data_IF_687033393895
#
_entry.id   IF_687033393895
#
_cell.length_a   1.000
_cell.length_b   1.000
_cell.length_c   1.000
_cell.angle_alpha   90.00
_cell.angle_beta   90.00
_cell.angle_gamma   90.00
#
_symmetry.space_group_name_H-M   'P 1'
#
loop_
_entity.id
_entity.type
_entity.pdbx_description
1 polymer ?
#
# COMPACT_ATOMS: atom_id res chain seq x y z
N UNK A 1 -20.65 -58.67 -29.78
CA UNK A 1 -20.03 -57.77 -29.55
C UNK A 1 -20.04 -56.43 -29.27
N UNK A 2 -21.17 -56.10 -28.84
CA UNK A 2 -21.84 -54.79 -28.80
C UNK A 2 -20.60 -53.66 -27.57
N UNK A 3 -20.09 -52.74 -28.20
CA UNK A 3 -19.27 -51.71 -28.38
C UNK A 3 -19.80 -50.41 -27.51
N UNK A 4 -19.40 -50.22 -26.39
CA UNK A 4 -20.08 -49.18 -25.72
C UNK A 4 -18.88 -47.64 -26.02
N UNK A 5 -20.04 -47.14 -26.86
CA UNK A 5 -18.82 -45.35 -27.22
C UNK A 5 -19.17 -44.29 -25.66
N UNK A 6 -18.61 -44.17 -24.82
CA UNK A 6 -18.32 -43.18 -24.11
C UNK A 6 -18.90 -41.82 -24.42
N UNK A 7 -20.05 -41.24 -24.20
CA UNK A 7 -20.61 -40.04 -24.34
C UNK A 7 -19.91 -39.13 -23.85
N UNK A 8 -19.19 -38.13 -24.50
CA UNK A 8 -18.55 -36.71 -24.11
C UNK A 8 -19.29 -35.79 -23.71
N UNK A 9 -19.19 -35.26 -22.16
CA UNK A 9 -20.08 -34.37 -21.66
C UNK A 9 -19.22 -33.11 -21.60
N UNK A 10 -19.34 -32.30 -22.61
CA UNK A 10 -18.34 -30.75 -22.56
C UNK A 10 -19.14 -29.80 -21.66
N UNK A 11 -18.21 -30.15 -20.68
CA UNK A 11 -18.74 -28.92 -19.25
C UNK A 11 -19.06 -27.29 -20.53
N UNK A 12 -19.87 -26.64 -20.17
CA UNK A 12 -20.23 -25.40 -20.39
C UNK A 12 -19.46 -24.72 -19.62
N UNK A 13 -18.42 -23.65 -20.05
CA UNK A 13 -17.65 -22.76 -19.82
C UNK A 13 -18.68 -21.89 -18.75
N UNK A 14 -18.20 -21.68 -17.26
CA UNK A 14 -18.91 -20.72 -16.56
C UNK A 14 -18.89 -19.47 -17.04
N UNK A 15 -20.00 -18.85 -17.94
CA UNK A 15 -20.20 -17.32 -18.36
C UNK A 15 -19.92 -16.44 -17.50
N UNK A 16 -18.50 -16.41 -17.22
CA UNK A 16 -18.19 -14.61 -16.29
C UNK A 16 -18.74 -13.78 -16.63
N UNK A 17 -19.55 -12.71 -16.14
CA UNK A 17 -20.35 -11.63 -16.23
C UNK A 17 -19.13 -10.82 -16.66
N UNK A 18 -19.30 -10.07 -18.38
CA UNK A 18 -18.34 -8.98 -18.74
C UNK A 18 -18.55 -8.04 -18.08
N UNK A 19 -17.12 -7.57 -17.24
CA UNK A 19 -16.79 -6.51 -16.76
C UNK A 19 -15.83 -6.04 -18.21
N UNK A 20 -16.89 -4.65 -18.67
CA UNK A 20 -16.05 -4.53 -19.79
C UNK A 20 -14.94 -3.96 -19.92
N UNK A 21 -14.35 -4.39 -20.65
CA UNK A 21 -12.76 -4.81 -21.27
C UNK A 21 -12.13 -3.06 -21.36
N UNK A 22 -13.12 -1.66 -21.34
CA UNK A 22 -12.92 -0.60 -21.19
C UNK A 22 -12.59 0.17 -19.87
N UNK A 23 -12.88 -0.53 -19.00
CA UNK A 23 -13.16 -0.15 -17.50
C UNK A 23 -11.61 -0.14 -16.85
N UNK A 24 -11.46 -1.91 -16.97
CA UNK A 24 -10.64 -2.29 -17.03
C UNK A 24 -9.01 -1.23 -17.48
N UNK A 25 -9.06 -1.19 -18.76
CA UNK A 25 -7.68 -0.52 -19.07
C UNK A 25 -7.90 1.48 -18.60
N UNK A 26 -9.00 1.98 -18.45
CA UNK A 26 -9.46 2.87 -17.83
C UNK A 26 -8.69 3.27 -16.18
N UNK A 27 -8.86 2.06 -15.53
CA UNK A 27 -8.58 1.91 -14.02
C UNK A 27 -7.10 1.77 -13.67
N UNK A 28 -6.52 0.40 -15.45
CA UNK A 28 -4.97 0.54 -14.97
C UNK A 28 -4.08 1.95 -15.38
N UNK A 29 -5.08 3.06 -16.41
CA UNK A 29 -4.27 4.17 -17.22
C UNK A 29 -4.26 5.09 -15.73
N UNK A 30 -5.33 5.10 -14.99
CA UNK A 30 -5.28 5.97 -13.80
C UNK A 30 -4.45 5.73 -12.90
N UNK A 31 -4.36 4.64 -12.25
CA UNK A 31 -2.98 4.30 -11.69
C UNK A 31 -1.76 4.70 -12.14
N UNK A 32 -1.60 3.94 -13.35
CA UNK A 32 -0.36 4.59 -13.74
C UNK A 32 -0.21 6.51 -14.27
N UNK A 33 -0.97 7.20 -14.61
CA UNK A 33 -1.17 8.47 -14.31
C UNK A 33 -0.72 8.72 -12.98
N UNK A 34 -0.83 8.36 -12.04
CA UNK A 34 -0.18 8.80 -10.67
C UNK A 34 1.22 8.98 -10.97
N UNK A 35 1.94 7.66 -10.77
CA UNK A 35 2.94 7.06 -11.26
C UNK A 35 4.18 7.95 -11.71
N UNK A 36 3.90 9.13 -12.65
CA UNK A 36 4.51 9.42 -14.31
C UNK A 36 4.45 10.68 -14.47
N UNK A 37 3.69 11.58 -13.44
CA UNK A 37 4.44 13.32 -13.28
C UNK A 37 5.86 12.89 -12.42
N UNK A 38 6.85 13.25 -12.64
CA UNK A 38 8.65 13.63 -12.58
C UNK A 38 8.06 14.15 -10.61
N UNK A 39 7.34 13.72 -9.84
CA UNK A 39 7.73 13.69 -8.76
C UNK A 39 8.01 12.19 -8.13
N UNK A 40 8.60 12.74 -6.74
CA UNK A 40 8.46 11.18 -6.09
C UNK A 40 7.56 10.91 -5.44
N UNK A 41 7.60 9.56 -5.79
CA UNK A 41 6.24 8.23 -4.52
C UNK A 41 6.55 8.71 -3.42
N UNK A 42 5.11 8.78 -2.69
CA UNK A 42 4.79 8.72 -1.11
C UNK A 42 5.63 8.16 -0.58
N UNK A 43 6.19 6.27 -1.26
CA UNK A 43 7.43 5.57 -0.51
C UNK A 43 8.84 6.14 -0.40
N UNK A 44 9.34 6.82 -1.79
CA UNK A 44 10.16 7.87 -1.73
C UNK A 44 10.37 8.79 -0.47
N UNK A 45 9.26 9.30 -0.28
CA UNK A 45 8.99 10.35 0.46
C UNK A 45 9.73 10.24 2.01
N UNK A 46 8.86 8.75 2.31
CA UNK A 46 8.94 8.30 3.26
C UNK A 46 10.30 7.58 3.89
N UNK A 47 11.27 7.17 2.77
CA UNK A 47 12.42 7.14 2.92
C UNK A 47 13.73 8.17 3.07
N UNK A 48 12.89 9.41 3.06
CA UNK A 48 13.50 10.71 2.64
C UNK A 48 14.66 11.46 3.65
N UNK A 49 15.70 11.71 4.09
CA UNK A 49 16.13 12.22 5.15
C UNK A 49 16.50 13.73 4.95
N UNK A 50 16.60 14.04 3.54
CA UNK A 50 16.57 15.68 3.75
C UNK A 50 15.27 16.39 3.96
N UNK A 51 14.68 15.88 4.41
CA UNK A 51 13.51 16.28 5.08
C UNK A 51 12.93 16.86 6.37
N UNK A 52 14.33 16.76 6.99
CA UNK A 52 14.44 16.81 8.44
C UNK A 52 15.04 18.20 8.36
N UNK A 53 15.33 19.15 9.37
CA UNK A 53 16.41 19.53 9.74
C UNK A 53 16.41 19.57 11.63
N UNK A 54 18.24 19.63 11.77
CA UNK A 54 19.13 19.16 10.78
C UNK A 54 18.30 17.83 9.99
N UNK A 55 18.99 17.99 8.67
CA UNK A 55 18.99 16.51 7.88
C UNK A 55 19.07 15.39 8.47
N UNK A 56 18.69 14.57 8.26
CA UNK A 56 18.93 12.99 8.68
C UNK A 56 18.07 12.17 9.29
N UNK A 57 17.09 12.78 9.31
CA UNK A 57 15.92 11.82 10.25
C UNK A 57 14.93 11.77 8.67
N UNK A 58 14.25 10.91 9.19
CA UNK A 58 13.01 10.52 7.60
C UNK A 58 12.13 9.96 8.56
N UNK A 59 10.90 9.82 8.14
CA UNK A 59 9.69 8.64 8.51
C UNK A 59 9.89 7.84 9.09
N UNK A 60 10.62 6.49 7.99
CA UNK A 60 11.02 5.18 8.70
C UNK A 60 11.79 5.80 10.01
N UNK A 61 12.43 6.73 10.54
CA UNK A 61 13.55 6.82 11.44
C UNK A 61 12.52 6.59 13.14
N UNK A 62 11.13 7.20 12.66
CA UNK A 62 10.22 6.40 14.06
C UNK A 62 9.36 6.08 13.30
N UNK A 63 9.38 5.48 12.47
CA UNK A 63 8.11 4.42 12.04
C UNK A 63 8.75 3.52 11.30
N UNK A 64 8.97 2.58 12.13
CA UNK A 64 10.32 1.06 11.20
C UNK A 64 9.10 -0.16 10.74
N UNK A 65 9.65 -0.25 9.85
CA UNK A 65 8.53 -1.35 9.02
C UNK A 65 8.26 -2.93 9.60
N UNK A 66 9.58 -3.33 10.40
CA UNK A 66 10.09 -4.13 11.31
C UNK A 66 8.86 -4.49 12.22
N UNK A 67 8.41 -3.24 12.64
CA UNK A 67 7.44 -2.88 13.52
C UNK A 67 6.38 -2.39 13.96
N UNK A 68 5.79 -2.97 12.81
CA UNK A 68 4.12 -2.61 12.43
C UNK A 68 4.33 -0.94 12.27
N UNK A 69 5.40 -0.37 11.41
CA UNK A 69 5.54 1.05 11.53
C UNK A 69 5.19 1.75 13.00
N UNK A 70 5.79 1.35 13.80
CA UNK A 70 6.11 1.68 15.47
C UNK A 70 7.38 2.64 15.41
N UNK A 71 7.51 3.01 16.53
CA UNK A 71 9.16 2.98 17.43
C UNK A 71 8.48 2.52 18.85
N UNK A 72 9.81 1.43 18.19
CA UNK A 72 10.03 0.21 19.97
C UNK A 72 10.05 1.16 21.46
N UNK A 73 10.75 2.60 21.02
CA UNK A 73 10.83 3.88 22.50
C UNK A 73 9.88 3.89 22.78
N UNK A 74 9.57 4.87 24.41
CA UNK A 74 8.52 5.46 24.26
C UNK A 74 7.79 6.36 24.24
N UNK A 75 8.98 7.35 23.65
CA UNK A 75 9.12 8.58 22.67
C UNK A 75 10.18 8.26 21.81
N UNK A 76 10.21 9.04 20.71
CA UNK A 76 11.00 9.46 19.42
C UNK A 76 11.82 9.99 19.93
N UNK A 77 13.18 10.02 19.25
CA UNK A 77 13.98 11.35 19.03
C UNK A 77 13.70 12.21 17.86
N UNK A 78 13.75 13.37 18.14
CA UNK A 78 13.91 14.50 17.13
C UNK A 78 14.86 14.77 16.22
N UNK A 79 14.68 15.16 15.28
CA UNK A 79 16.30 15.12 14.65
C UNK A 79 17.07 15.98 15.13
N UNK A 80 16.72 17.22 16.09
CA UNK A 80 17.71 18.14 16.69
C UNK A 80 18.15 17.04 18.34
N UNK A 81 19.20 17.30 18.09
CA UNK A 81 19.82 16.76 19.35
C UNK A 81 19.00 16.99 20.65
N UNK A 82 18.83 15.87 21.60
CA UNK A 82 18.29 16.20 22.85
C UNK A 82 16.70 16.56 22.73
N UNK A 83 16.14 16.74 21.41
CA UNK A 83 14.77 16.85 21.40
C UNK A 83 13.62 15.51 21.10
N UNK A 84 12.86 15.83 22.15
CA UNK A 84 12.31 14.29 21.74
C UNK A 84 10.71 14.67 21.19
N UNK A 85 9.67 13.89 20.90
CA UNK A 85 8.60 13.77 20.85
C UNK A 85 7.58 14.12 22.06
N UNK A 86 6.57 14.08 22.03
CA UNK A 86 5.54 14.49 23.35
C UNK A 86 4.68 13.27 23.64
N UNK A 87 4.71 11.95 22.61
CA UNK A 87 4.08 10.95 22.76
C UNK A 87 4.52 9.84 22.12
N UNK A 88 4.42 8.61 22.19
CA UNK A 88 4.97 7.59 21.33
C UNK A 88 4.60 7.75 20.12
N UNK A 89 5.13 7.27 19.10
CA UNK A 89 5.01 7.29 17.47
C UNK A 89 3.90 5.79 17.16
N UNK A 90 2.84 6.45 17.05
CA UNK A 90 1.15 5.03 16.68
C UNK A 90 1.83 4.37 15.61
N UNK A 91 1.36 3.08 15.24
CA UNK A 91 1.63 1.99 14.42
C UNK A 91 0.90 3.41 13.33
N UNK A 92 1.68 2.97 11.81
CA UNK A 92 0.86 3.69 10.62
C UNK A 92 -0.29 2.42 9.69
N UNK A 93 -0.22 1.16 10.44
CA UNK A 93 -1.30 0.63 9.91
C UNK A 93 -2.73 0.87 10.03
N UNK A 94 -3.01 1.66 11.23
CA UNK A 94 -4.04 1.57 11.79
C UNK A 94 -4.62 2.84 11.16
N UNK A 95 -3.71 3.98 10.92
CA UNK A 95 -3.90 4.83 10.56
C UNK A 95 -4.29 5.01 8.51
N UNK A 96 -4.25 3.76 8.35
CA UNK A 96 -4.44 3.17 6.71
C UNK A 96 -5.67 2.70 6.42
N UNK A 97 -5.93 1.91 7.57
CA UNK A 97 -7.42 1.49 7.90
C UNK A 97 -8.89 2.47 8.31
N UNK A 98 -8.30 3.41 9.02
CA UNK A 98 -9.22 4.50 9.62
C UNK A 98 -9.93 5.15 7.86
N UNK A 99 -9.50 5.25 6.64
CA UNK A 99 -9.18 6.07 5.93
C UNK A 99 -9.82 5.01 4.18
N UNK A 100 -10.13 3.62 5.20
CA UNK A 100 -10.68 2.91 4.15
C UNK A 100 -12.05 2.50 4.82
N UNK A 101 -12.39 2.67 5.91
CA UNK A 101 -14.00 2.88 6.26
C UNK A 101 -14.62 3.66 6.14
N UNK A 102 -14.64 4.23 5.61
CA UNK A 102 -15.22 4.94 5.00
C UNK A 102 -16.33 5.22 3.61
N UNK A 103 -16.18 4.51 3.06
CA UNK A 103 -16.72 3.93 1.61
C UNK A 103 -17.73 2.53 2.34
N UNK A 104 -18.87 2.80 3.48
CA UNK A 104 -19.75 2.11 3.79
C UNK A 104 -21.12 2.58 3.18
#
# INVERSE_FOLDING_TARGET
>A
MLGWLPIRVSAVGSVTVGEDSRTGRLRMAAKEGRKNRAGKTGQEIFLETVLSHPEGQACVSCHLSSAAFVDPRPVSPGAVRGHNGRRNAPSLIEAACELARCDG
#
